data_IF_172649358193
#
_entry.id   IF_172649358193
#
_cell.length_a   1.000
_cell.length_b   1.000
_cell.length_c   1.000
_cell.angle_alpha   90.00
_cell.angle_beta   90.00
_cell.angle_gamma   90.00
#
_symmetry.space_group_name_H-M   'P 1'
#
loop_
_entity.id
_entity.type
_entity.pdbx_description
1 polymer ?
#
# COMPACT_ATOMS: atom_id res chain seq x y z
N UNK A 1 -6.16 -0.80 -20.78
CA UNK A 1 -6.04 -1.30 -19.06
C UNK A 1 -7.25 -1.30 -18.18
N UNK A 2 -8.06 -1.64 -17.51
CA UNK A 2 -8.64 -1.15 -16.24
C UNK A 2 -8.17 -0.82 -15.28
N UNK A 3 -8.11 0.32 -14.51
CA UNK A 3 -6.96 0.86 -13.43
C UNK A 3 -7.93 0.47 -12.54
N UNK A 4 -7.14 -0.21 -11.81
CA UNK A 4 -7.03 -1.25 -10.39
C UNK A 4 -7.67 0.06 -9.30
N UNK A 5 -7.30 1.06 -9.26
CA UNK A 5 -7.26 2.07 -7.86
C UNK A 5 -9.20 2.37 -8.18
N UNK A 6 -10.09 2.66 -9.50
CA UNK A 6 -10.80 2.70 -10.09
C UNK A 6 -11.61 1.46 -9.54
N UNK A 7 -11.20 0.04 -9.28
CA UNK A 7 -11.91 -0.59 -8.90
C UNK A 7 -12.11 -0.79 -7.48
N UNK A 8 -10.84 -0.52 -6.73
CA UNK A 8 -10.33 -0.39 -5.40
C UNK A 8 -11.62 0.81 -4.83
N UNK A 9 -11.50 2.00 -5.59
CA UNK A 9 -12.34 3.25 -4.83
C UNK A 9 -13.71 2.89 -5.04
N UNK A 10 -14.41 1.66 -6.26
CA UNK A 10 -15.77 1.41 -6.12
C UNK A 10 -16.08 0.73 -4.98
N UNK A 11 -15.51 -0.39 -4.95
CA UNK A 11 -15.54 -1.54 -4.17
C UNK A 11 -15.71 -0.73 -2.15
N UNK A 12 -14.35 0.19 -1.93
CA UNK A 12 -14.32 1.22 -0.71
C UNK A 12 -15.93 1.81 -0.70
N UNK A 13 -16.34 2.44 -1.71
CA UNK A 13 -17.86 3.39 -1.32
C UNK A 13 -18.94 2.68 -0.90
N UNK A 14 -19.12 1.15 -1.93
CA UNK A 14 -19.81 0.51 -1.64
C UNK A 14 -20.00 -0.32 0.10
N UNK A 15 -18.08 0.11 0.23
CA UNK A 15 -18.65 -0.56 1.74
C UNK A 15 -18.81 0.65 2.81
N UNK A 16 -18.20 1.90 2.27
CA UNK A 16 -18.70 3.01 3.71
C UNK A 16 -20.23 3.02 3.19
N UNK A 17 -20.97 2.68 2.18
CA UNK A 17 -22.29 2.69 2.28
C UNK A 17 -22.87 1.87 2.87
N UNK A 18 -22.36 0.79 3.46
CA UNK A 18 -22.94 -0.36 4.23
C UNK A 18 -23.72 -1.50 3.20
N UNK A 19 -23.37 -1.55 2.10
CA UNK A 19 -23.80 -2.38 1.11
C UNK A 19 -23.30 -3.38 1.04
N UNK A 20 -24.49 -4.73 1.60
CA UNK A 20 -24.01 -6.40 2.08
C UNK A 20 -23.38 -7.04 0.75
N UNK A 21 -21.93 -7.15 0.93
CA UNK A 21 -21.71 -8.57 -0.09
C UNK A 21 -21.06 -7.84 -1.10
N UNK A 22 -21.51 -7.22 -1.90
CA UNK A 22 -21.11 -6.04 -2.79
C UNK A 22 -19.43 -5.85 -2.82
N UNK A 23 -19.03 -5.38 -2.01
CA UNK A 23 -17.57 -5.04 -1.51
C UNK A 23 -16.76 -6.48 -1.81
N UNK A 24 -17.12 -7.07 -0.85
CA UNK A 24 -16.09 -8.48 -1.30
C UNK A 24 -16.04 -8.92 -2.26
N UNK A 25 -17.39 -9.50 -3.10
CA UNK A 25 -17.42 -9.93 -4.64
C UNK A 25 -16.14 -9.12 -5.55
N UNK A 26 -16.50 -7.66 -4.99
CA UNK A 26 -15.53 -6.96 -6.51
C UNK A 26 -13.90 -7.08 -5.91
N UNK A 27 -14.03 -7.51 -4.86
CA UNK A 27 -12.08 -7.69 -3.73
C UNK A 27 -11.49 -8.58 -4.46
N UNK A 28 -12.72 -10.19 -4.48
CA UNK A 28 -12.81 -11.46 -4.83
C UNK A 28 -12.11 -11.21 -6.84
N UNK A 29 -12.93 -10.56 -7.11
CA UNK A 29 -12.64 -10.28 -8.95
C UNK A 29 -11.77 -9.75 -9.24
N UNK A 30 -11.06 -8.25 -8.21
CA UNK A 30 -9.74 -8.18 -8.30
C UNK A 30 -8.56 -9.15 -8.00
N UNK A 31 -8.97 -10.01 -6.95
CA UNK A 31 -8.22 -10.94 -6.46
C UNK A 31 -7.45 -11.66 -8.02
N UNK A 32 -8.82 -12.21 -8.60
CA UNK A 32 -8.56 -13.21 -9.54
C UNK A 32 -8.05 -12.49 -10.77
N UNK A 33 -8.08 -11.39 -10.89
CA UNK A 33 -7.67 -10.93 -12.35
C UNK A 33 -6.50 -10.25 -11.90
N UNK A 34 -6.38 -9.42 -10.90
CA UNK A 34 -5.18 -8.74 -11.09
C UNK A 34 -3.79 -9.54 -10.01
N UNK A 35 -4.17 -10.66 -9.48
CA UNK A 35 -3.34 -11.37 -8.17
C UNK A 35 -2.96 -10.69 -7.81
N UNK A 36 -3.87 -9.77 -7.24
CA UNK A 36 -3.49 -8.92 -5.92
C UNK A 36 -4.57 -9.45 -4.41
N UNK A 37 -4.07 -8.41 -3.44
CA UNK A 37 -5.05 -8.43 -2.17
C UNK A 37 -5.22 -6.80 -1.87
N UNK A 38 -5.99 -6.28 -2.17
CA UNK A 38 -6.21 -5.23 -1.61
C UNK A 38 -7.89 -4.60 -1.10
N UNK A 39 -7.65 -4.76 0.44
CA UNK A 39 -8.90 -4.59 1.37
C UNK A 39 -9.69 -3.51 0.94
N UNK A 40 -11.00 -3.66 0.62
CA UNK A 40 -11.25 -2.50 0.50
C UNK A 40 -11.80 -1.34 1.66
N UNK A 41 -11.41 -2.02 3.42
CA UNK A 41 -11.19 -1.44 4.44
C UNK A 41 -10.31 -0.77 4.09
N UNK A 42 -8.89 -0.23 3.37
CA UNK A 42 -7.78 0.38 3.32
C UNK A 42 -8.17 1.56 3.02
N UNK A 43 -7.96 2.62 3.49
CA UNK A 43 -7.79 3.98 2.72
C UNK A 43 -6.52 4.54 1.69
N UNK A 44 -6.93 4.29 0.97
CA UNK A 44 -5.63 4.78 0.09
C UNK A 44 -6.33 6.23 -0.77
N UNK A 45 -5.39 7.37 -0.56
CA UNK A 45 -5.49 8.63 -1.19
C UNK A 45 -5.83 9.02 -2.91
N UNK A 46 -6.26 10.19 -2.93
CA UNK A 46 -6.38 10.58 -4.53
C UNK A 46 -5.32 10.46 -5.15
N UNK A 47 -5.03 9.46 -6.01
CA UNK A 47 -4.20 9.71 -7.45
C UNK A 47 -2.67 8.77 -7.42
N UNK A 48 -3.61 7.58 -6.28
CA UNK A 48 -2.75 6.39 -6.25
C UNK A 48 -2.77 5.61 -7.53
N UNK A 49 -1.35 4.73 -7.50
CA UNK A 49 -1.01 4.24 -8.91
C UNK A 49 -0.68 3.04 -8.23
N UNK A 50 -0.78 1.92 -9.31
CA UNK A 50 -0.23 0.68 -9.23
C UNK A 50 0.54 0.40 -10.36
N UNK A 51 1.93 0.32 -10.30
CA UNK A 51 2.55 -0.49 -11.34
C UNK A 51 1.89 -1.81 -11.76
N UNK A 52 2.08 -2.19 -13.23
CA UNK A 52 1.36 -3.08 -14.18
C UNK A 52 0.16 -3.99 -13.18
N UNK A 53 -0.80 -2.83 -13.11
CA UNK A 53 -2.34 -3.38 -12.12
C UNK A 53 -2.19 -4.19 -10.83
N UNK A 54 -0.78 -3.92 -10.00
CA UNK A 54 -0.80 -4.62 -8.82
C UNK A 54 -0.52 -5.77 -8.60
N UNK A 55 0.70 -6.35 -9.62
CA UNK A 55 0.18 -7.85 -9.37
C UNK A 55 1.13 -8.16 -8.41
N UNK A 56 0.60 -9.47 -7.36
CA UNK A 56 1.58 -9.56 -5.88
C UNK A 56 1.44 -8.31 -5.04
N UNK A 57 0.45 -7.40 -5.15
CA UNK A 57 0.50 -6.35 -4.00
C UNK A 57 -0.47 -7.17 -3.25
N UNK A 58 0.17 -7.11 -1.82
CA UNK A 58 -0.79 -7.16 -1.12
C UNK A 58 -0.91 -5.84 0.60
N UNK A 59 -1.64 -5.91 0.72
CA UNK A 59 -2.31 -4.35 1.79
C UNK A 59 -2.77 -5.39 3.12
N UNK A 60 -2.45 -5.06 4.12
CA UNK A 60 -3.40 -4.90 5.48
C UNK A 60 -4.44 -4.60 5.20
N UNK A 61 -5.82 -4.79 5.93
CA UNK A 61 -7.00 -3.97 6.09
C UNK A 61 -6.91 -2.73 7.05
N UNK A 62 -6.12 -2.22 7.51
CA UNK A 62 -6.15 -1.39 8.53
C UNK A 62 -5.14 -0.55 8.02
N UNK A 63 -4.34 -0.50 6.71
CA UNK A 63 -3.48 0.26 5.51
C UNK A 63 -4.08 1.98 5.35
N UNK A 64 -3.18 3.02 5.85
CA UNK A 64 -3.98 4.25 5.50
C UNK A 64 -2.44 4.48 4.36
N UNK A 65 -2.87 5.13 3.30
CA UNK A 65 -1.85 5.70 2.34
C UNK A 65 -2.44 7.07 1.93
N UNK A 66 -1.54 8.29 2.18
CA UNK A 66 -2.09 9.66 1.11
C UNK A 66 -2.12 9.71 0.18
N UNK A 67 -1.88 10.86 -0.47
CA UNK A 67 -2.04 11.17 -1.51
C UNK A 67 -1.03 10.46 -2.93
N UNK A 68 -1.31 10.61 -4.28
CA UNK A 68 -0.56 10.56 -5.53
C UNK A 68 0.87 9.35 -4.81
N UNK A 69 0.32 8.07 -4.17
CA UNK A 69 1.54 7.62 -4.19
C UNK A 69 1.35 6.02 -5.17
N UNK A 70 2.62 5.70 -5.21
CA UNK A 70 3.09 4.61 -6.60
C UNK A 70 3.49 3.58 -5.70
N UNK A 71 2.41 2.29 -5.89
CA UNK A 71 2.74 0.77 -5.55
C UNK A 71 3.60 0.47 -6.40
N UNK A 72 4.77 -0.30 -6.12
CA UNK A 72 5.36 -1.20 -7.71
C UNK A 72 4.86 -2.62 -7.25
N UNK A 73 4.78 -3.80 -8.01
CA UNK A 73 5.03 -5.09 -7.76
C UNK A 73 5.01 -5.92 -6.76
N UNK A 74 4.00 -6.83 -6.52
CA UNK A 74 4.95 -7.38 -5.46
C UNK A 74 5.37 -6.76 -4.21
N UNK A 75 4.43 -5.66 -4.11
CA UNK A 75 5.11 -4.85 -2.39
C UNK A 75 4.01 -5.36 -1.67
N UNK A 76 4.00 -5.52 0.04
CA UNK A 76 3.54 -6.20 0.91
C UNK A 76 3.47 -5.02 1.79
N UNK A 77 2.22 -4.50 2.51
CA UNK A 77 2.14 -3.38 3.61
C UNK A 77 1.73 -4.03 4.51
N UNK A 78 1.78 -4.69 5.63
CA UNK A 78 1.83 -5.36 6.85
C UNK A 78 1.61 -5.15 8.01
N UNK A 79 1.31 -5.70 8.58
CA UNK A 79 1.50 -6.14 10.55
C UNK A 79 2.42 -6.52 10.94
N UNK A 80 2.45 -6.58 12.69
CA UNK A 80 3.29 -7.04 13.50
C UNK A 80 2.93 -8.05 14.16
N UNK A 81 2.74 -9.29 14.49
CA UNK A 81 2.44 -10.13 15.17
C UNK A 81 2.55 -9.32 16.75
N UNK A 82 1.68 -9.08 17.56
CA UNK A 82 1.51 -9.18 19.44
C UNK A 82 0.87 -7.53 18.96
N UNK A 83 0.93 -6.41 17.71
CA UNK A 83 1.02 -5.09 17.46
C UNK A 83 -0.51 -4.91 16.31
N UNK A 84 -1.48 -4.33 17.21
CA UNK A 84 -2.91 -4.28 16.15
C UNK A 84 -2.40 -2.91 14.76
N UNK A 85 -1.54 -2.20 15.39
CA UNK A 85 -0.89 -1.00 14.07
C UNK A 85 -0.86 -1.58 13.23
N UNK A 86 -0.71 -0.75 11.86
CA UNK A 86 0.22 -1.40 10.73
C UNK A 86 0.36 0.03 10.30
N UNK A 87 1.19 -0.10 9.23
CA UNK A 87 2.22 1.04 8.55
C UNK A 87 1.09 1.90 8.14
N UNK A 88 1.67 3.28 8.18
CA UNK A 88 0.79 4.27 8.03
C UNK A 88 1.55 5.21 6.77
N UNK A 89 1.15 5.62 5.48
CA UNK A 89 2.52 5.84 4.95
C UNK A 89 1.37 7.35 4.16
N UNK A 90 2.56 8.59 4.29
CA UNK A 90 2.27 9.42 3.73
C UNK A 90 2.03 10.05 2.24
N UNK A 91 2.24 11.08 1.94
CA UNK A 91 1.85 11.26 0.42
C UNK A 91 2.98 11.38 -0.36
N UNK A 92 2.58 11.36 -1.95
CA UNK A 92 3.81 11.32 -2.69
C UNK A 92 4.88 10.40 -2.23
N UNK A 93 4.16 9.26 -2.21
CA UNK A 93 5.44 8.05 -1.57
C UNK A 93 5.78 7.02 -2.89
N UNK A 94 7.08 6.86 -2.87
CA UNK A 94 6.95 5.44 -3.57
C UNK A 94 7.39 4.29 -3.29
N UNK A 95 6.72 2.92 -3.46
CA UNK A 95 6.71 1.88 -3.37
C UNK A 95 7.29 0.85 -4.22
N UNK A 96 9.15 0.65 -4.21
CA UNK A 96 9.24 0.27 -4.95
C UNK A 96 8.93 -1.50 -4.98
N UNK A 97 8.94 -2.02 -6.49
CA UNK A 97 8.90 -3.19 -6.71
C UNK A 97 9.25 -4.49 -5.49
N UNK A 98 8.97 -5.62 -5.00
CA UNK A 98 9.64 -6.31 -4.07
C UNK A 98 9.63 -5.35 -2.45
N UNK A 99 9.42 -4.24 -2.28
CA UNK A 99 9.01 -3.87 -0.65
C UNK A 99 7.99 -4.55 0.01
N UNK A 100 8.68 -4.33 1.35
CA UNK A 100 7.94 -4.54 2.59
C UNK A 100 8.14 -3.58 3.21
N UNK A 101 6.59 -3.34 3.91
CA UNK A 101 6.92 -2.47 4.76
C UNK A 101 5.91 -2.97 6.12
N UNK A 102 6.66 -3.16 7.37
CA UNK A 102 6.17 -3.84 8.11
C UNK A 102 6.09 -3.35 9.49
N UNK A 103 5.17 -3.59 10.18
CA UNK A 103 5.08 -2.94 11.74
C UNK A 103 4.18 -1.71 11.65
N UNK A 104 4.00 -1.49 13.30
CA UNK A 104 3.50 -0.05 13.80
C UNK A 104 4.60 1.33 13.35
N UNK A 105 4.52 1.28 12.08
CA UNK A 105 5.81 2.13 11.48
C UNK A 105 4.78 3.00 11.02
N UNK A 106 5.74 4.76 10.68
CA UNK A 106 5.12 5.82 9.91
C UNK A 106 6.48 6.02 8.45
N UNK A 107 6.36 5.92 7.54
CA UNK A 107 6.06 6.33 6.57
C UNK A 107 5.99 8.09 6.19
N UNK A 108 6.87 8.88 5.96
CA UNK A 108 6.51 10.54 5.94
C UNK A 108 6.08 10.68 4.26
N UNK A 109 6.29 11.48 4.13
CA UNK A 109 6.07 12.25 2.77
C UNK A 109 6.92 12.14 1.90
N UNK A 110 7.32 12.07 0.66
CA UNK A 110 7.73 12.31 -0.76
C UNK A 110 8.97 11.32 0.06
N UNK A 111 8.87 10.16 0.46
CA UNK A 111 9.54 9.25 0.63
C UNK A 111 9.82 7.53 -0.60
N UNK A 112 10.82 7.79 -1.04
CA UNK A 112 10.71 6.53 -1.98
C UNK A 112 12.02 5.21 -1.29
N UNK A 113 10.62 4.18 -1.18
CA UNK A 113 11.36 2.78 -0.87
C UNK A 113 11.94 2.09 -1.88
N UNK A 114 12.96 1.75 -2.01
CA UNK A 114 14.04 1.40 -3.18
C UNK A 114 13.32 -0.55 -2.96
N UNK A 115 13.72 -0.92 -4.12
CA UNK A 115 13.21 -2.11 -4.56
C UNK A 115 13.59 -3.52 -3.18
N UNK A 116 13.09 -4.36 -2.92
CA UNK A 116 13.23 -5.68 -1.95
C UNK A 116 13.21 -5.12 -0.62
N UNK A 117 13.24 -3.84 -0.52
CA UNK A 117 14.04 -3.19 0.72
C UNK A 117 13.03 -3.78 1.86
N UNK A 118 13.23 -3.82 2.75
CA UNK A 118 12.61 -4.12 4.30
C UNK A 118 12.33 -3.19 5.70
N UNK A 119 11.10 -2.45 5.32
CA UNK A 119 10.97 -1.41 5.89
C UNK A 119 10.42 -1.62 7.18
N UNK A 120 11.33 -1.97 8.57
CA UNK A 120 11.07 -2.27 9.81
C UNK A 120 10.80 -1.11 10.83
N UNK A 121 11.07 0.03 10.48
CA UNK A 121 11.40 1.37 11.09
C UNK A 121 10.59 2.74 10.79
N UNK A 122 10.45 3.63 10.98
CA UNK A 122 9.74 5.08 10.96
C UNK A 122 10.72 5.15 10.31
N UNK A 123 9.77 6.15 9.16
CA UNK A 123 11.18 6.46 7.83
C UNK A 123 10.80 8.38 7.85
N UNK A 124 11.51 9.33 8.43
CA UNK A 124 11.20 10.31 8.19
C UNK A 124 10.53 11.14 6.44
N UNK A 125 10.54 12.72 6.46
CA UNK A 125 10.22 12.81 5.39
C UNK A 125 11.12 12.92 4.38
N UNK A 126 10.96 12.76 3.48
CA UNK A 126 11.92 13.50 2.14
C UNK A 126 13.26 12.64 1.70
N UNK A 127 12.95 11.45 2.31
CA UNK A 127 14.34 10.23 2.43
C UNK A 127 13.99 9.55 1.09
N UNK A 128 15.54 8.71 1.33
CA UNK A 128 15.09 7.40 0.13
C UNK A 128 15.76 6.26 0.95
N UNK A 129 15.26 4.96 1.38
CA UNK A 129 15.24 4.07 1.88
C UNK A 129 15.46 2.94 0.88
N UNK A 130 16.63 2.21 1.64
CA UNK A 130 17.05 1.02 0.69
C UNK A 130 17.56 -0.18 1.78
N UNK A 131 17.40 -1.45 1.06
CA UNK A 131 18.32 -2.88 2.09
C UNK A 131 17.39 -3.48 3.02
N UNK A 132 17.86 -4.46 3.33
CA UNK A 132 17.15 -5.46 3.91
C UNK A 132 18.03 -6.07 5.76
N UNK A 133 17.78 -4.93 6.74
CA UNK A 133 16.81 -3.60 7.05
C UNK A 133 17.17 -2.63 6.22
N UNK A 134 16.06 -2.12 6.01
CA UNK A 134 16.26 -0.72 5.11
C UNK A 134 16.96 0.20 6.29
N UNK A 135 17.67 0.97 5.31
CA UNK A 135 18.27 2.80 5.99
C UNK A 135 18.34 3.14 4.65
N UNK A 136 18.40 4.60 5.53
CA UNK A 136 18.31 6.00 4.77
C UNK A 136 19.64 6.10 4.03
N UNK A 137 19.23 6.26 2.36
CA UNK A 137 20.54 6.00 2.07
C UNK A 137 20.58 7.41 1.28
N UNK A 138 19.55 8.32 0.95
CA UNK A 138 19.81 9.66 0.49
C UNK A 138 18.32 10.65 1.55
N UNK A 139 18.48 11.62 1.77
CA UNK A 139 17.98 12.52 2.20
C UNK A 139 17.99 14.07 1.53
N UNK A 140 17.01 14.27 1.49
CA UNK A 140 16.62 16.02 0.01
C UNK A 140 16.34 16.72 0.92
#
# INVERSE_FOLDING_TARGET
>A
MINLYKFYILSHRLYLMKIPFLPFLIKFIIFIIYNCNIPYECILGKGTRFAYSGIGVVLHKRTRMGKNCMIGTQVTVGGKSGHFEVPVIGDNVYLATGAKILGPIKIGNNVIVGANAVVIKDVPDNCVVAGIPAKIIKQN
#
